data_IF_376854583327
#
_entry.id   IF_376854583327
#
_cell.length_a   1.000
_cell.length_b   1.000
_cell.length_c   1.000
_cell.angle_alpha   90.00
_cell.angle_beta   90.00
_cell.angle_gamma   90.00
#
_symmetry.space_group_name_H-M   'P 1'
#
loop_
_entity.id
_entity.type
_entity.pdbx_description
1 polymer ?
#
# COMPACT_ATOMS: atom_id res chain seq x y z
N UNK A 1 0.30 -1.26 33.79
CA UNK A 1 1.47 -0.79 33.08
C UNK A 1 2.08 -1.63 31.78
N UNK A 2 1.15 -0.62 30.75
CA UNK A 2 1.13 -1.18 28.95
C UNK A 2 2.60 -0.89 29.09
N UNK A 3 3.49 -2.16 28.41
CA UNK A 3 5.05 -1.74 27.64
C UNK A 3 4.77 -1.54 26.51
N UNK A 4 5.15 -0.11 25.98
CA UNK A 4 4.91 0.58 24.79
C UNK A 4 5.67 -0.59 23.91
N UNK A 5 5.06 -2.03 23.22
CA UNK A 5 5.95 -2.22 22.27
C UNK A 5 6.37 -1.27 21.03
N UNK A 6 7.93 -1.88 21.50
CA UNK A 6 9.26 -1.42 20.74
C UNK A 6 8.73 -1.05 19.00
N UNK A 7 9.44 -0.23 18.30
CA UNK A 7 9.27 0.03 17.04
C UNK A 7 9.69 -1.05 16.30
N UNK A 8 9.17 -1.64 15.52
CA UNK A 8 9.94 -2.56 14.41
C UNK A 8 10.68 -1.91 13.81
N UNK A 9 12.05 -2.83 13.67
CA UNK A 9 12.82 -2.68 12.56
C UNK A 9 12.77 -3.56 10.88
N UNK A 10 12.03 -4.71 11.23
CA UNK A 10 12.67 -5.81 10.32
C UNK A 10 10.87 -5.68 9.72
N UNK A 11 11.06 -5.92 8.64
CA UNK A 11 9.45 -5.76 7.76
C UNK A 11 8.95 -7.04 7.62
N UNK A 12 7.80 -6.85 7.66
CA UNK A 12 6.88 -8.36 8.33
C UNK A 12 6.81 -8.99 9.27
N UNK A 13 7.50 -7.93 10.38
CA UNK A 13 7.00 -8.42 11.51
C UNK A 13 5.49 -8.06 12.10
N UNK A 14 5.06 -8.88 13.07
CA UNK A 14 3.71 -8.59 13.67
C UNK A 14 3.89 -7.08 14.39
N UNK A 15 2.78 -5.92 13.94
CA UNK A 15 2.91 -4.57 14.78
C UNK A 15 1.46 -3.90 14.33
N UNK A 16 1.04 -3.40 15.61
CA UNK A 16 -0.10 -2.44 15.17
C UNK A 16 -1.38 -3.03 14.89
N UNK A 17 -1.34 -4.70 14.68
CA UNK A 17 -2.79 -5.51 14.31
C UNK A 17 -2.57 -5.85 13.15
N UNK A 18 -1.25 -5.61 12.33
CA UNK A 18 -0.81 -5.94 10.89
C UNK A 18 0.42 -6.42 10.84
N UNK A 19 1.68 -6.11 9.69
CA UNK A 19 2.68 -6.04 9.91
C UNK A 19 3.16 -5.30 9.23
N UNK A 20 4.67 -4.54 9.77
CA UNK A 20 5.34 -3.67 9.82
C UNK A 20 5.98 -3.84 7.92
N UNK A 21 5.54 -2.87 7.42
CA UNK A 21 5.97 -2.75 5.51
C UNK A 21 6.89 -2.23 5.60
N UNK A 22 7.21 -0.59 6.37
CA UNK A 22 8.51 0.28 6.32
C UNK A 22 7.76 1.74 7.12
N UNK A 23 8.60 2.95 6.54
CA UNK A 23 8.41 4.06 6.82
C UNK A 23 8.58 5.13 5.96
N UNK A 24 6.87 6.07 5.99
CA UNK A 24 7.21 6.97 4.92
C UNK A 24 7.13 8.34 5.27
N UNK A 25 7.15 9.51 5.09
CA UNK A 25 7.86 10.69 5.37
C UNK A 25 6.23 11.72 5.08
N UNK A 26 5.67 12.32 5.73
CA UNK A 26 4.67 13.31 5.41
C UNK A 26 5.30 14.54 6.18
N UNK A 27 3.99 15.26 5.97
CA UNK A 27 4.08 16.70 6.44
C UNK A 27 4.40 16.95 7.47
N UNK A 28 3.42 16.88 8.65
CA UNK A 28 3.55 16.48 10.20
C UNK A 28 4.96 15.48 10.69
N UNK A 29 5.20 14.54 9.99
CA UNK A 29 6.39 13.31 10.65
C UNK A 29 6.62 12.49 9.54
N UNK A 30 7.38 11.21 10.64
CA UNK A 30 7.91 9.73 9.88
C UNK A 30 6.62 9.04 10.40
N UNK A 31 6.17 8.33 9.40
CA UNK A 31 5.11 6.96 9.62
C UNK A 31 5.65 5.97 9.50
N UNK A 32 5.59 4.55 10.20
CA UNK A 32 5.30 3.28 9.93
C UNK A 32 3.96 3.13 9.32
N UNK A 33 4.65 2.14 8.04
CA UNK A 33 3.35 1.53 6.95
C UNK A 33 3.06 0.40 7.86
N UNK A 34 1.88 -0.23 8.16
CA UNK A 34 1.33 -1.17 8.81
C UNK A 34 0.36 -1.80 8.13
N UNK A 35 0.58 -2.90 6.74
CA UNK A 35 -0.24 -3.92 6.05
C UNK A 35 -0.99 -4.59 6.87
N UNK A 36 -2.77 -4.92 6.71
CA UNK A 36 -3.09 -5.67 7.20
C UNK A 36 -3.34 -6.88 6.81
N UNK A 37 -3.72 -8.14 7.76
CA UNK A 37 -3.59 -9.75 7.18
C UNK A 37 -3.67 -9.87 5.72
N UNK A 38 -3.51 -10.79 5.14
CA UNK A 38 -4.13 -11.17 3.85
C UNK A 38 -5.05 -11.77 3.58
N UNK A 39 -6.03 -11.84 4.68
CA UNK A 39 -7.21 -12.50 4.94
C UNK A 39 -8.31 -10.97 4.58
N UNK A 40 -7.60 -10.02 4.79
CA UNK A 40 -7.64 -8.46 4.68
C UNK A 40 -8.31 -7.90 2.69
N UNK A 41 -7.09 -8.86 2.00
CA UNK A 41 -6.83 -8.54 0.59
C UNK A 41 -8.54 -9.11 -0.29
N UNK A 42 -8.72 -8.15 -0.99
CA UNK A 42 -10.01 -8.31 -2.28
C UNK A 42 -9.66 -7.51 -2.84
N UNK A 43 -10.61 -7.78 -4.29
CA UNK A 43 -10.74 -7.53 -5.81
C UNK A 43 -11.53 -6.49 -5.82
N UNK A 44 -11.70 -4.93 -5.88
CA UNK A 44 -12.61 -3.60 -5.87
C UNK A 44 -12.26 -2.92 -7.34
N UNK A 45 -13.32 -2.29 -7.68
CA UNK A 45 -13.21 -1.22 -8.56
C UNK A 45 -12.41 0.36 -7.61
N UNK A 46 -12.06 0.93 -8.12
CA UNK A 46 -11.74 2.59 -7.47
C UNK A 46 -12.72 3.45 -7.72
N UNK A 47 -13.50 3.31 -8.37
CA UNK A 47 -14.39 4.12 -8.61
C UNK A 47 -15.69 3.51 -9.48
N UNK A 48 -17.00 4.13 -9.43
CA UNK A 48 -17.96 3.36 -10.17
C UNK A 48 -18.29 4.55 -11.86
N UNK A 49 -17.63 5.45 -11.56
CA UNK A 49 -17.75 6.46 -13.15
C UNK A 49 -16.09 6.85 -12.73
N UNK A 50 -16.19 7.68 -14.36
CA UNK A 50 -15.07 7.81 -14.73
C UNK A 50 -14.97 9.55 -14.85
N UNK A 51 -15.13 10.17 -13.61
CA UNK A 51 -14.73 11.40 -13.09
C UNK A 51 -13.89 11.80 -11.86
N UNK A 52 -13.43 12.58 -11.68
CA UNK A 52 -12.08 13.38 -10.43
C UNK A 52 -12.74 13.47 -9.57
N UNK A 53 -12.12 13.34 -8.43
CA UNK A 53 -12.32 12.89 -7.11
C UNK A 53 -11.22 13.77 -6.41
N UNK A 54 -12.15 15.04 -5.36
CA UNK A 54 -11.50 15.86 -4.90
C UNK A 54 -10.51 15.50 -4.29
N UNK A 55 -9.53 15.77 -3.64
CA UNK A 55 -8.92 15.89 -2.22
C UNK A 55 -7.84 14.26 -2.07
N UNK A 56 -8.23 13.75 -3.62
CA UNK A 56 -7.08 12.03 -3.60
C UNK A 56 -6.13 12.24 -4.53
N UNK A 57 -5.10 13.52 -4.42
CA UNK A 57 -4.37 12.91 -5.12
C UNK A 57 -2.86 13.83 -4.42
N UNK A 58 -3.21 13.07 -3.21
CA UNK A 58 -1.88 12.74 -2.48
C UNK A 58 -1.10 12.05 -3.04
N UNK A 59 0.54 11.67 -2.83
CA UNK A 59 0.78 10.27 -3.37
C UNK A 59 1.75 9.88 -1.56
N UNK A 60 1.35 10.29 -0.55
CA UNK A 60 1.89 9.75 0.47
C UNK A 60 1.13 9.80 1.87
N UNK A 61 -0.03 10.38 1.27
CA UNK A 61 -0.79 10.52 2.49
C UNK A 61 -2.45 9.87 2.23
N UNK A 62 -2.39 8.33 2.13
CA UNK A 62 -3.60 7.46 1.43
C UNK A 62 -4.65 7.68 2.94
N UNK A 63 -4.59 8.16 4.02
CA UNK A 63 -5.82 7.90 5.25
C UNK A 63 -6.10 9.40 4.49
N UNK A 64 -5.44 10.62 4.20
CA UNK A 64 -6.34 11.48 3.41
C UNK A 64 -7.04 11.35 2.29
N UNK A 65 -6.52 10.67 1.44
CA UNK A 65 -6.76 10.61 0.14
C UNK A 65 -7.91 9.61 0.69
N UNK A 66 -8.40 8.59 1.50
CA UNK A 66 -9.53 7.62 1.49
C UNK A 66 -10.62 8.33 2.14
N UNK A 67 -10.32 9.40 2.94
CA UNK A 67 -11.32 9.46 3.49
C UNK A 67 -12.30 10.86 2.73
N UNK A 68 -11.34 11.12 1.90
CA UNK A 68 -12.12 12.06 0.93
C UNK A 68 -12.98 11.19 -0.26
N UNK A 69 -12.72 10.30 -0.54
CA UNK A 69 -13.40 8.97 -1.34
C UNK A 69 -14.25 7.61 -0.52
N UNK A 70 -14.08 8.05 1.19
CA UNK A 70 -14.97 7.03 1.78
C UNK A 70 -16.81 6.93 1.45
N UNK A 71 -17.47 6.63 0.16
CA UNK A 71 -18.20 6.49 -0.11
C UNK A 71 -18.64 5.50 -1.24
N UNK A 72 -19.89 5.34 -1.42
CA UNK A 72 -20.82 4.09 -2.18
C UNK A 72 -19.69 4.29 -3.56
N UNK A 73 -19.73 5.04 -4.12
CA UNK A 73 -18.88 5.31 -5.64
C UNK A 73 -17.75 4.79 -5.72
N UNK A 74 -17.00 4.88 -4.48
CA UNK A 74 -15.31 4.41 -4.49
C UNK A 74 -15.31 2.77 -3.36
N UNK A 75 -15.89 1.84 -4.25
CA UNK A 75 -15.41 0.52 -3.31
C UNK A 75 -14.43 0.20 -2.02
N UNK A 76 -13.26 0.42 -3.27
CA UNK A 76 -11.57 0.02 -2.51
C UNK A 76 -11.71 1.12 -1.59
N UNK A 77 -11.55 2.18 -1.56
CA UNK A 77 -11.57 3.07 -0.37
C UNK A 77 -12.47 2.70 0.49
N UNK A 78 -13.92 2.70 0.32
CA UNK A 78 -14.78 2.16 1.62
C UNK A 78 -14.77 1.03 2.23
N UNK A 79 -14.02 -0.13 1.28
CA UNK A 79 -13.67 -1.60 1.93
C UNK A 79 -12.42 -0.97 2.80
N UNK A 80 -11.72 -0.39 2.64
CA UNK A 80 -10.49 -0.41 3.44
C UNK A 80 -10.74 1.15 4.73
N UNK A 81 -11.80 1.82 4.35
CA UNK A 81 -12.02 2.32 5.87
C UNK A 81 -12.98 1.65 6.53
N UNK A 82 -13.74 0.41 6.27
CA UNK A 82 -14.54 -0.42 6.53
C UNK A 82 -13.98 -1.58 7.64
N UNK A 83 -12.82 -2.09 7.12
CA UNK A 83 -11.75 -2.81 7.72
C UNK A 83 -11.90 -2.58 9.21
N UNK A 84 -12.02 -3.66 10.01
CA UNK A 84 -12.05 -3.22 11.59
C UNK A 84 -11.16 -4.44 12.04
N UNK A 85 -9.98 -4.98 11.36
CA UNK A 85 -8.81 -5.85 11.32
C UNK A 85 -8.39 -5.95 13.06
N UNK A 86 -7.69 -6.17 13.81
CA UNK A 86 -7.71 -6.36 14.70
C UNK A 86 -8.24 -5.49 16.35
N UNK A 87 -9.57 -5.10 15.72
CA UNK A 87 -10.29 -4.45 16.71
C UNK A 87 -9.76 -2.71 16.82
N UNK A 88 -9.22 -2.45 15.32
CA UNK A 88 -8.77 -1.30 15.15
C UNK A 88 -9.99 -0.58 13.50
N UNK A 89 -9.61 0.63 13.85
CA UNK A 89 -10.58 1.45 12.92
C UNK A 89 -9.87 2.52 11.97
N UNK A 90 -8.64 2.63 11.91
CA UNK A 90 -7.49 3.53 11.30
C UNK A 90 -7.20 2.81 9.86
N UNK A 91 -7.68 1.92 9.32
CA UNK A 91 -7.48 1.49 8.21
C UNK A 91 -8.11 2.32 6.87
N UNK A 92 -6.97 2.27 6.11
CA UNK A 92 -7.43 3.01 4.63
C UNK A 92 -6.43 2.58 3.37
N UNK A 93 -7.11 2.86 2.73
CA UNK A 93 -6.47 2.25 1.18
C UNK A 93 -4.69 3.06 0.74
N UNK A 94 -3.67 2.42 0.83
CA UNK A 94 -2.45 3.39 0.63
C UNK A 94 -2.35 4.50 -0.54
N UNK A 95 -1.69 5.25 -0.42
CA UNK A 95 -1.37 6.46 -1.11
C UNK A 95 0.17 5.64 -1.94
N UNK A 96 0.24 5.92 -3.03
CA UNK A 96 1.14 5.73 -4.31
C UNK A 96 2.49 5.10 -3.50
N UNK A 97 3.05 6.50 -2.91
CA UNK A 97 4.08 6.04 -2.39
C UNK A 97 4.43 4.92 -0.83
N UNK A 98 3.09 5.14 -0.45
CA UNK A 98 3.31 3.91 0.95
C UNK A 98 2.68 2.55 0.42
N UNK A 99 2.52 2.31 -0.92
CA UNK A 99 2.05 1.20 -1.86
C UNK A 99 3.50 0.80 -2.01
N UNK A 100 4.35 2.06 -2.85
CA UNK A 100 5.34 1.62 -2.99
C UNK A 100 6.44 1.18 -1.87
N UNK A 101 6.59 1.67 -0.64
CA UNK A 101 6.80 1.17 0.08
C UNK A 101 6.74 -0.40 0.67
N UNK A 102 5.48 -0.73 0.39
CA UNK A 102 4.91 -2.23 1.16
C UNK A 102 5.77 -2.81 -0.14
N UNK A 103 5.64 -3.08 -1.48
CA UNK A 103 6.43 -3.77 -2.17
C UNK A 103 7.61 -3.67 -2.30
N UNK A 104 8.22 -2.59 -2.11
CA UNK A 104 10.35 -2.15 -1.47
C UNK A 104 10.57 -3.23 -0.88
N UNK A 105 9.66 -3.42 0.50
CA UNK A 105 9.87 -4.07 1.86
C UNK A 105 9.64 -5.92 1.94
N UNK A 106 8.48 -5.86 0.72
CA UNK A 106 7.12 -6.96 1.05
C UNK A 106 7.38 -8.14 -0.54
N UNK A 107 8.58 -7.70 -1.08
CA UNK A 107 8.44 -8.27 -2.61
C UNK A 107 8.04 -9.65 -2.17
N UNK A 108 7.38 -10.51 -2.93
CA UNK A 108 6.96 -11.57 -2.64
C UNK A 108 7.73 -12.50 -3.19
N UNK A 109 8.22 -12.14 -4.88
CA UNK A 109 8.88 -13.21 -5.49
C UNK A 109 10.25 -12.98 -5.88
N UNK A 110 10.90 -13.45 -7.03
CA UNK A 110 12.06 -13.25 -7.33
C UNK A 110 12.03 -12.56 -8.94
N UNK A 111 11.30 -12.18 -9.36
CA UNK A 111 11.14 -11.45 -10.82
C UNK A 111 12.22 -10.61 -10.65
N UNK A 112 12.81 -10.10 -11.77
CA UNK A 112 13.41 -9.18 -12.00
C UNK A 112 12.19 -7.76 -12.31
N UNK A 113 13.16 -6.66 -11.29
CA UNK A 113 12.52 -5.23 -11.24
C UNK A 113 12.07 -4.57 -12.47
N UNK A 114 10.56 -3.75 -13.07
CA UNK A 114 10.76 -2.81 -13.88
C UNK A 114 11.54 -1.47 -13.31
N UNK A 115 12.83 -1.30 -14.19
CA UNK A 115 13.84 -0.21 -13.70
C UNK A 115 13.48 0.99 -13.89
N UNK A 116 12.25 1.15 -14.45
CA UNK A 116 11.74 3.00 -14.70
C UNK A 116 10.31 3.09 -13.58
N UNK A 117 10.77 2.39 -12.79
CA UNK A 117 9.76 2.81 -11.60
C UNK A 117 9.97 2.47 -9.89
N UNK A 118 10.01 3.07 -9.01
CA UNK A 118 10.12 2.89 -8.06
C UNK A 118 10.95 3.92 -6.94
N UNK A 119 11.33 5.01 -7.73
CA UNK A 119 11.46 6.56 -7.34
C UNK A 119 10.72 7.13 -6.11
N UNK A 120 10.64 7.43 -4.84
CA UNK A 120 10.22 7.76 -3.61
C UNK A 120 11.03 8.26 -2.76
N UNK A 121 10.40 9.56 -2.84
CA UNK A 121 11.22 10.82 -2.57
C UNK A 121 10.80 10.79 -0.70
N UNK A 122 9.41 10.28 -0.61
CA UNK A 122 8.75 9.98 0.75
C UNK A 122 9.33 9.21 1.50
N UNK A 123 9.40 7.84 1.02
CA UNK A 123 10.20 6.77 1.78
C UNK A 123 11.28 6.99 2.63
N UNK A 124 11.53 6.35 3.80
CA UNK A 124 12.41 6.55 4.73
C UNK A 124 13.52 5.49 4.89
N UNK A 125 14.70 5.39 4.64
CA UNK A 125 14.90 6.11 3.39
C UNK A 125 14.31 6.67 2.19
N UNK A 126 14.83 8.17 1.51
CA UNK A 126 14.33 8.61 0.19
C UNK A 126 14.58 7.48 -0.76
N UNK A 127 14.30 6.89 -1.89
CA UNK A 127 14.56 5.81 -2.41
C UNK A 127 14.94 6.16 -4.23
N UNK A 128 15.75 6.07 -5.07
CA UNK A 128 15.33 6.09 -6.62
C UNK A 128 15.27 5.20 -7.20
N UNK A 129 14.68 4.77 -8.44
CA UNK A 129 14.19 3.99 -9.04
C UNK A 129 14.99 2.49 -8.68
N UNK A 130 14.22 1.39 -8.93
CA UNK A 130 14.49 -0.11 -8.67
C UNK A 130 15.79 -0.06 -9.29
N UNK A 131 16.51 -0.90 -9.71
CA UNK A 131 16.88 -1.63 -10.36
C UNK A 131 16.68 -3.07 -10.95
N UNK A 132 17.12 -3.81 -11.89
CA UNK A 132 16.50 -4.91 -12.14
C UNK A 132 17.00 -6.27 -10.48
N UNK A 133 17.79 -6.23 -9.46
CA UNK A 133 17.83 -7.21 -8.11
C UNK A 133 17.74 -6.26 -7.20
N UNK A 134 17.25 -4.56 -6.97
CA UNK A 134 16.91 -3.97 -5.76
C UNK A 134 15.57 -3.48 -5.93
N UNK A 135 14.54 -3.70 -5.28
CA UNK A 135 14.32 -4.90 -4.05
C UNK A 135 14.21 -6.14 -4.78
N UNK A 136 15.00 -6.58 -3.49
CA UNK A 136 15.47 -8.38 -3.95
C UNK A 136 14.01 -8.58 -3.28
N UNK A 137 13.86 -10.43 -3.27
CA UNK A 137 12.33 -10.97 -2.67
C UNK A 137 13.12 -10.78 -1.18
N UNK A 138 11.39 -10.00 -0.23
CA UNK A 138 11.59 -10.25 0.99
C UNK A 138 12.73 -11.54 1.63
N UNK A 139 13.13 -11.43 2.82
CA UNK A 139 13.12 -12.00 3.66
C UNK A 139 12.38 -12.69 4.70
N UNK A 140 11.11 -11.97 5.28
CA UNK A 140 10.08 -12.29 5.69
C UNK A 140 9.51 -13.86 4.56
N UNK A 141 9.55 -14.57 5.64
CA UNK A 141 9.19 -16.07 5.08
C UNK A 141 7.46 -16.01 4.69
N UNK A 142 6.50 -15.27 6.12
CA UNK A 142 5.18 -15.58 5.53
C UNK A 142 4.75 -14.23 4.23
N UNK A 143 5.75 -13.88 3.46
CA UNK A 143 5.89 -12.54 2.59
C UNK A 143 6.14 -13.39 1.41
N UNK A 144 6.99 -14.19 1.53
CA UNK A 144 7.68 -14.92 0.53
C UNK A 144 6.05 -15.54 -0.30
N UNK A 145 6.01 -16.02 -1.80
CA UNK A 145 5.02 -16.61 -2.89
C UNK A 145 4.91 -17.71 -1.75
N UNK A 146 3.38 -17.85 -1.79
CA UNK A 146 3.07 -19.04 -1.12
C UNK A 146 3.13 -19.03 0.43
N UNK A 147 3.33 -18.33 0.84
CA UNK A 147 2.84 -17.76 2.39
C UNK A 147 2.65 -16.92 2.53
N UNK A 148 2.05 -17.23 4.01
CA UNK A 148 0.14 -16.79 4.28
C UNK A 148 0.11 -15.75 4.35
N UNK A 149 0.97 -14.43 3.94
CA UNK A 149 0.89 -13.33 4.04
C UNK A 149 1.22 -12.29 2.57
N UNK A 150 1.97 -13.26 1.87
CA UNK A 150 2.22 -13.07 0.45
C UNK A 150 1.33 -12.12 -0.36
N UNK A 151 1.97 -10.74 -0.86
CA UNK A 151 1.46 -10.03 -1.50
C UNK A 151 0.71 -11.36 -2.68
N UNK A 152 -0.31 -10.89 -3.37
CA UNK A 152 -0.75 -11.69 -4.98
C UNK A 152 0.34 -11.27 -5.66
N UNK A 153 0.53 -12.13 -6.63
CA UNK A 153 1.61 -12.04 -8.01
C UNK A 153 0.93 -12.88 -9.52
N UNK A 154 0.51 -12.16 -10.20
CA UNK A 154 1.62 -11.19 -10.71
C UNK A 154 1.10 -9.94 -10.91
N UNK A 155 -0.17 -9.62 -10.10
CA UNK A 155 -1.68 -8.79 -9.78
C UNK A 155 -1.36 -7.49 -9.21
N UNK A 156 -1.99 -6.49 -10.21
CA UNK A 156 -1.85 -4.79 -9.27
C UNK A 156 -2.79 -4.85 -8.38
N UNK A 157 -2.00 -4.13 -7.38
CA UNK A 157 -3.08 -3.51 -6.22
C UNK A 157 -3.29 -1.70 -6.15
N UNK A 158 -4.63 -1.66 -6.29
CA UNK A 158 -4.82 -0.01 -5.75
C UNK A 158 -3.84 0.63 -5.01
N UNK A 159 -3.24 2.34 -5.43
CA UNK A 159 -3.51 3.14 -4.49
C UNK A 159 -4.80 3.90 -4.02
N UNK A 160 -4.85 4.76 -3.52
CA UNK A 160 -5.84 6.11 -3.29
C UNK A 160 -5.41 7.11 -3.93
N UNK A 161 -4.19 7.37 -4.77
CA UNK A 161 -3.53 8.48 -5.85
C UNK A 161 -4.57 8.50 -6.77
N UNK A 162 -5.65 9.04 -6.64
CA UNK A 162 -6.25 9.64 -8.25
C UNK A 162 -5.05 10.24 -9.22
N UNK A 163 -4.99 9.95 -10.68
CA UNK A 163 -4.20 10.48 -11.84
C UNK A 163 -5.07 11.51 -12.17
N UNK A 164 -6.28 11.12 -12.81
CA UNK A 164 -7.36 11.94 -13.68
C UNK A 164 -8.44 11.23 -13.76
N UNK A 165 -9.49 12.08 -14.15
CA UNK A 165 -11.16 11.22 -14.28
C UNK A 165 -10.82 9.77 -14.73
N UNK A 166 -10.36 9.14 -15.84
CA UNK A 166 -10.35 8.08 -16.02
C UNK A 166 -9.71 6.97 -15.24
N UNK A 167 -8.74 7.39 -14.72
CA UNK A 167 -7.27 6.61 -14.05
C UNK A 167 -6.79 6.60 -12.53
N UNK A 168 -6.48 5.75 -12.03
CA UNK A 168 -5.83 6.13 -10.48
C UNK A 168 -4.79 4.95 -10.89
N UNK A 169 -3.76 5.58 -9.95
CA UNK A 169 -2.43 4.56 -9.81
C UNK A 169 -2.78 3.79 -9.09
N UNK A 170 -1.78 3.02 -9.65
CA UNK A 170 -1.70 1.07 -8.89
C UNK A 170 0.16 0.49 -9.26
N UNK A 171 -0.03 -0.68 -8.40
CA UNK A 171 1.58 -1.09 -8.26
C UNK A 171 1.61 -2.57 -8.70
N UNK A 172 2.30 -3.27 -9.53
CA UNK A 172 2.20 -4.57 -9.35
C UNK A 172 3.07 -5.34 -8.65
N UNK A 173 3.00 -6.52 -7.77
CA UNK A 173 3.70 -7.13 -6.87
C UNK A 173 4.74 -8.23 -7.18
N UNK A 174 4.89 -8.14 -8.89
CA UNK A 174 6.02 -9.51 -8.90
C UNK A 174 6.90 -8.40 -9.23
N UNK A 175 7.01 -7.43 -10.21
CA UNK A 175 8.09 -6.98 -10.26
C UNK A 175 8.30 -4.92 -10.32
N UNK A 176 7.15 -4.45 -9.11
CA UNK A 176 7.13 -3.07 -9.03
C UNK A 176 6.75 -2.22 -9.78
N UNK A 177 6.23 -2.59 -11.16
CA UNK A 177 5.92 -1.67 -12.19
C UNK A 177 4.36 -1.11 -11.81
N UNK A 178 5.18 0.54 -11.77
CA UNK A 178 3.78 1.68 -11.47
C UNK A 178 3.36 2.03 -12.76
N UNK A 179 1.75 2.04 -12.78
CA UNK A 179 0.59 1.97 -13.90
C UNK A 179 -0.37 2.78 -13.46
N UNK A 180 -0.95 3.27 -14.04
CA UNK A 180 -2.29 4.13 -13.89
C UNK A 180 -3.54 2.99 -14.59
N UNK A 181 -4.37 2.58 -14.42
CA UNK A 181 -5.60 1.81 -14.85
C UNK A 181 -6.97 2.46 -14.75
N UNK A 182 -7.72 2.22 -15.24
CA UNK A 182 -9.21 2.39 -15.30
C UNK A 182 -9.73 2.38 -14.27
N UNK A 183 -10.52 3.20 -13.37
CA UNK A 183 -10.80 3.01 -12.21
C UNK A 183 -12.40 2.03 -11.83
N UNK A 184 -12.94 2.10 -13.10
CA UNK A 184 -14.05 1.24 -13.23
C UNK A 184 -13.39 -0.45 -13.35
N UNK A 185 -12.05 -0.60 -13.26
CA UNK A 185 -11.49 -2.44 -13.11
C UNK A 185 -11.25 -2.54 -12.07
N UNK A 186 -11.54 -3.96 -11.56
CA UNK A 186 -11.55 -4.44 -10.55
C UNK A 186 -9.74 -5.03 -10.06
N UNK A 187 -9.30 -4.42 -9.56
CA UNK A 187 -7.80 -4.48 -9.02
C UNK A 187 -7.96 -5.04 -7.48
N UNK A 188 -6.30 -5.29 -7.09
CA UNK A 188 -6.00 -5.86 -5.61
C UNK A 188 -6.59 -4.33 -4.78
N UNK A 189 -6.74 -4.87 -3.83
CA UNK A 189 -6.64 -4.01 -2.15
C UNK A 189 -6.46 -4.58 -0.97
N UNK A 190 -5.24 -4.21 0.03
CA UNK A 190 -4.85 -4.37 0.73
C UNK A 190 -5.02 -3.38 2.05
N UNK A 191 -5.75 -3.16 2.75
CA UNK A 191 -5.58 -2.51 3.76
C UNK A 191 -4.53 -1.73 4.69
N UNK A 192 -3.94 -0.71 4.88
CA UNK A 192 -3.04 -0.77 5.46
C UNK A 192 -3.61 0.42 6.47
N UNK A 193 -2.48 0.39 7.94
CA UNK A 193 -3.31 1.60 8.55
C UNK A 193 -1.24 2.46 9.14
N UNK A 194 -1.57 3.70 9.94
CA UNK A 194 -0.26 4.24 9.81
C UNK A 194 0.18 4.57 11.46
N UNK A 195 1.27 4.38 11.87
CA UNK A 195 1.26 4.50 13.21
C UNK A 195 2.76 5.88 13.49
N UNK A 196 2.57 7.34 13.79
CA UNK A 196 3.45 7.99 13.79
C UNK A 196 4.95 7.77 14.82
N UNK A 197 5.86 8.23 14.36
CA UNK A 197 6.71 7.96 15.76
C UNK A 197 7.85 9.33 15.94
#
# INVERSE_FOLDING_TARGET
MSGAESVPTTPGTPFGGGFYAGKVQQADGVYLVIVAPKAAETSLAWKNAQTTTAGTASLNDGLANSDAMNNASHAAAQYCRAYNGGGLDDWYLPAKDELEVCYRNLKPDSTANSTSHGANTNSVPAAANYTAGSPAQTTAAAFKTGGAEAFTVPDFYWSSTELSAPSAWSQRFSDGGQSYNNKLSARLVRPVRRIKI
#
